data_IF_461965306204
#
_entry.id   IF_461965306204
#
_cell.length_a   1.000
_cell.length_b   1.000
_cell.length_c   1.000
_cell.angle_alpha   90.00
_cell.angle_beta   90.00
_cell.angle_gamma   90.00
#
_symmetry.space_group_name_H-M   'P 1'
#
loop_
_entity.id
_entity.type
_entity.pdbx_description
1 polymer ?
#
# COMPACT_ATOMS: atom_id res chain seq x y z
N UNK A 1 -2.49 3.21 11.43
CA UNK A 1 -2.66 3.88 9.99
C UNK A 1 -1.14 4.29 9.71
N UNK A 2 -0.99 3.91 8.45
CA UNK A 2 0.12 3.45 7.81
C UNK A 2 0.77 5.45 7.75
N UNK A 3 2.00 5.49 8.06
CA UNK A 3 2.78 6.60 8.45
C UNK A 3 2.65 7.69 7.22
N UNK A 4 2.93 6.64 6.04
CA UNK A 4 2.63 7.54 4.52
C UNK A 4 1.63 8.08 4.23
N UNK A 5 0.28 7.41 5.06
CA UNK A 5 -1.05 7.80 4.64
C UNK A 5 -1.07 8.99 5.42
N UNK A 6 -1.09 9.35 7.08
CA UNK A 6 -1.36 10.06 7.43
C UNK A 6 -0.50 11.56 7.04
N UNK A 7 0.82 11.27 6.82
CA UNK A 7 1.40 11.95 6.12
C UNK A 7 0.58 12.84 5.13
N UNK A 8 0.31 12.12 4.00
CA UNK A 8 -0.19 12.57 2.57
C UNK A 8 -1.25 12.87 3.64
N UNK A 9 -2.23 12.47 4.18
CA UNK A 9 -3.52 13.63 4.87
C UNK A 9 -2.93 14.48 5.34
N UNK A 10 -1.95 14.69 5.91
CA UNK A 10 -1.42 16.11 6.73
C UNK A 10 -0.70 17.13 5.26
N UNK A 11 0.15 16.51 3.81
CA UNK A 11 0.60 17.00 2.91
C UNK A 11 -0.59 17.90 2.07
N UNK A 12 -1.30 16.97 1.77
CA UNK A 12 -2.76 17.56 1.12
C UNK A 12 -3.53 18.96 1.85
N UNK A 13 -3.37 18.84 3.16
CA UNK A 13 -3.81 19.98 3.99
C UNK A 13 -2.70 21.56 4.53
N UNK A 14 -1.49 21.22 4.42
CA UNK A 14 -1.10 21.99 5.61
C UNK A 14 0.47 22.69 4.33
N UNK A 15 1.38 22.11 3.33
CA UNK A 15 2.14 22.31 3.21
C UNK A 15 2.85 22.08 1.75
N UNK A 16 2.59 23.69 1.24
CA UNK A 16 2.76 23.54 -0.68
C UNK A 16 4.15 23.07 -1.15
N UNK A 17 4.67 22.39 -0.43
CA UNK A 17 5.50 21.44 -1.29
C UNK A 17 5.18 19.78 -2.23
N UNK A 18 5.47 19.93 -3.14
CA UNK A 18 4.71 19.13 -4.76
C UNK A 18 5.46 17.58 -4.17
N UNK A 19 4.37 16.65 -3.39
CA UNK A 19 4.88 15.12 -3.70
C UNK A 19 4.73 15.23 -4.83
N UNK A 20 4.72 13.94 -5.21
CA UNK A 20 4.07 12.82 -6.70
C UNK A 20 2.50 12.72 -6.79
N UNK A 21 2.27 12.62 -5.36
CA UNK A 21 0.81 12.27 -5.56
C UNK A 21 -0.20 13.54 -5.37
N UNK A 22 0.37 14.87 -4.89
CA UNK A 22 -0.43 15.80 -4.68
C UNK A 22 0.17 16.44 -6.18
N UNK A 23 1.32 16.29 -7.28
CA UNK A 23 1.47 16.74 -8.74
C UNK A 23 0.42 16.20 -9.47
N UNK A 24 0.28 14.71 -9.12
CA UNK A 24 -0.53 14.13 -9.93
C UNK A 24 -2.14 14.50 -9.70
N UNK A 25 -2.62 14.66 -8.23
CA UNK A 25 -4.07 15.19 -8.66
C UNK A 25 -4.04 16.06 -9.08
N UNK A 26 -3.12 17.40 -9.29
CA UNK A 26 -2.96 18.24 -9.74
C UNK A 26 -3.14 18.37 -11.24
N UNK A 27 -2.84 17.50 -11.75
CA UNK A 27 -2.55 16.94 -13.46
C UNK A 27 -4.25 16.52 -13.90
N UNK A 28 -4.12 15.15 -13.00
CA UNK A 28 -5.33 14.60 -13.51
C UNK A 28 -6.53 14.75 -12.49
N UNK A 29 -6.86 16.09 -11.85
CA UNK A 29 -7.61 16.52 -11.21
C UNK A 29 -8.38 15.33 -10.40
N UNK A 30 -7.82 14.22 -10.14
CA UNK A 30 -8.33 13.29 -9.13
C UNK A 30 -8.10 13.89 -7.39
N UNK A 31 -9.10 12.89 -6.93
CA UNK A 31 -9.00 13.00 -5.47
C UNK A 31 -8.19 11.50 -5.05
N UNK A 32 -7.18 11.54 -4.00
CA UNK A 32 -7.23 10.11 -3.47
C UNK A 32 -7.92 9.31 -2.21
N UNK A 33 -8.30 8.42 -2.16
CA UNK A 33 -9.57 8.03 -1.58
C UNK A 33 -8.45 7.19 -0.38
N UNK A 34 -8.30 8.09 0.65
CA UNK A 34 -7.53 7.81 1.55
C UNK A 34 -8.41 6.91 2.43
N UNK A 35 -9.28 7.44 2.62
CA UNK A 35 -10.57 6.77 3.50
C UNK A 35 -11.05 5.49 2.88
N UNK A 36 -11.09 4.86 2.17
CA UNK A 36 -10.76 3.76 1.68
C UNK A 36 -9.33 2.66 1.44
N UNK A 37 -8.53 3.41 2.30
CA UNK A 37 -7.20 2.77 2.42
C UNK A 37 -7.46 2.09 3.40
N UNK A 38 -6.86 0.65 3.08
CA UNK A 38 -6.60 -0.20 4.68
C UNK A 38 -5.48 -0.21 4.59
N UNK A 39 -4.90 -0.81 6.16
CA UNK A 39 -3.72 -1.05 6.51
C UNK A 39 -3.06 -2.85 6.32
N UNK A 40 -2.56 -3.25 5.14
CA UNK A 40 -2.49 -4.43 4.61
C UNK A 40 -2.25 -5.28 5.45
N UNK A 41 -1.10 -4.43 6.55
CA UNK A 41 -0.42 -5.78 6.95
C UNK A 41 0.46 -5.07 8.28
N UNK A 42 0.48 -5.35 9.16
CA UNK A 42 1.33 -4.87 10.80
C UNK A 42 2.59 -5.69 11.21
N UNK A 43 4.05 -5.41 10.65
CA UNK A 43 4.95 -5.89 11.27
C UNK A 43 6.20 -4.98 11.49
N UNK A 44 6.87 -5.21 12.70
CA UNK A 44 7.97 -4.32 12.89
C UNK A 44 9.36 -4.00 11.92
N UNK A 45 9.61 -5.56 10.91
CA UNK A 45 10.35 -4.85 10.01
C UNK A 45 9.84 -4.57 8.71
N UNK A 46 10.67 -3.02 8.33
CA UNK A 46 9.75 -2.79 6.95
C UNK A 46 10.05 -4.26 5.69
N UNK A 47 10.99 -4.54 5.81
CA UNK A 47 11.05 -5.33 4.89
C UNK A 47 9.63 -6.71 4.54
N UNK A 48 9.69 -6.81 5.33
CA UNK A 48 8.48 -7.89 5.63
C UNK A 48 7.55 -7.21 5.29
N UNK A 49 6.76 -6.05 5.78
CA UNK A 49 5.84 -5.21 5.28
C UNK A 49 5.90 -4.93 4.02
N UNK A 50 7.40 -4.58 3.12
CA UNK A 50 6.91 -4.26 1.50
C UNK A 50 6.93 -6.26 0.77
N UNK A 51 7.65 -6.58 1.13
CA UNK A 51 7.20 -7.96 0.46
C UNK A 51 5.27 -8.34 0.93
N UNK A 52 4.76 -8.23 1.77
CA UNK A 52 3.36 -8.15 1.80
C UNK A 52 2.75 -7.66 0.77
N UNK A 53 2.81 -6.25 1.01
CA UNK A 53 2.86 -4.88 0.15
C UNK A 53 2.32 -5.70 -1.38
N UNK A 54 3.90 -5.99 -1.81
CA UNK A 54 4.19 -6.70 -3.17
C UNK A 54 3.23 -8.11 -3.35
N UNK A 55 3.14 -8.58 -2.83
CA UNK A 55 2.56 -10.01 -2.64
C UNK A 55 1.22 -9.63 -2.54
N UNK A 56 0.73 -8.74 -1.99
CA UNK A 56 -1.00 -8.28 -2.36
C UNK A 56 -1.46 -7.55 -3.34
N UNK A 57 -0.57 -6.88 -4.06
CA UNK A 57 -0.60 -6.39 -5.24
C UNK A 57 -0.67 -6.77 -6.63
N UNK A 58 0.22 -8.04 -6.46
CA UNK A 58 0.54 -9.36 -7.11
C UNK A 58 -1.13 -9.85 -7.59
N UNK A 59 -1.79 -10.77 -6.22
CA UNK A 59 -2.38 -11.45 -6.00
C UNK A 59 -4.18 -10.86 -6.13
N UNK A 60 -4.09 -9.50 -5.51
CA UNK A 60 -5.59 -9.10 -5.58
C UNK A 60 -5.90 -8.10 -6.65
N UNK A 61 -5.26 -7.61 -7.86
CA UNK A 61 -5.02 -7.13 -9.20
C UNK A 61 -6.41 -5.79 -8.52
N UNK A 62 -6.05 -4.67 -7.77
CA UNK A 62 -6.51 -3.73 -7.37
C UNK A 62 -6.99 -2.95 -8.39
N UNK A 63 -7.91 -2.95 -9.33
CA UNK A 63 -8.21 -2.16 -10.73
C UNK A 63 -8.78 -0.92 -10.09
N UNK A 64 -7.90 0.14 -9.86
CA UNK A 64 -7.96 1.70 -9.01
C UNK A 64 -6.17 1.64 -8.43
N UNK A 65 -5.58 1.15 -7.83
CA UNK A 65 -4.30 0.98 -7.56
C UNK A 65 -3.11 1.41 -8.74
N UNK A 66 -3.22 2.94 -8.76
CA UNK A 66 -1.99 2.99 -9.86
C UNK A 66 -0.57 2.81 -9.53
N UNK A 67 -0.95 2.68 -7.85
CA UNK A 67 1.06 2.64 -7.58
C UNK A 67 1.46 0.86 -8.55
N UNK A 68 3.07 1.14 -8.48
CA UNK A 68 3.63 0.00 -8.02
C UNK A 68 3.82 -0.51 -7.27
N UNK A 69 4.02 -1.91 -6.75
CA UNK A 69 5.53 -2.40 -5.51
C UNK A 69 6.43 -1.72 -4.95
N UNK A 70 7.05 -1.67 -4.14
CA UNK A 70 7.60 -1.10 -3.82
C UNK A 70 9.17 -1.67 -3.78
N UNK A 71 8.73 -2.97 -3.66
CA UNK A 71 9.62 -3.65 -4.40
C UNK A 71 9.32 -4.89 -5.46
N UNK A 72 10.17 -5.55 -6.00
CA UNK A 72 9.78 -6.73 -7.37
C UNK A 72 9.99 -8.30 -6.07
N UNK A 73 8.93 -8.69 -6.33
CA UNK A 73 9.04 -9.85 -6.04
C UNK A 73 9.07 -10.98 -7.21
N UNK A 74 9.66 -12.11 -7.45
CA UNK A 74 9.49 -12.84 -8.18
C UNK A 74 8.63 -14.01 -8.01
N UNK A 75 8.58 -15.03 -9.31
CA UNK A 75 8.16 -15.71 -8.90
C UNK A 75 7.95 -16.67 -7.59
N UNK A 76 9.25 -17.33 -7.80
CA UNK A 76 9.31 -17.92 -6.55
C UNK A 76 8.76 -17.67 -5.14
N UNK A 77 9.15 -16.48 -5.08
CA UNK A 77 9.00 -15.75 -3.51
C UNK A 77 7.62 -15.47 -3.49
N UNK A 78 6.80 -15.45 -4.59
CA UNK A 78 4.90 -15.18 -4.40
C UNK A 78 4.59 -16.51 -4.03
N UNK A 79 5.34 -17.49 -4.76
CA UNK A 79 4.58 -19.06 -4.29
C UNK A 79 4.83 -19.29 -3.17
N UNK A 80 6.39 -18.68 -2.29
CA UNK A 80 6.44 -19.14 -1.18
C UNK A 80 5.62 -18.25 -0.02
N UNK A 81 5.25 -16.53 -0.68
CA UNK A 81 4.37 -16.13 0.37
C UNK A 81 3.17 -16.91 0.28
N UNK A 82 2.49 -17.67 -0.63
CA UNK A 82 1.33 -17.83 -0.70
C UNK A 82 1.23 -19.10 0.37
N UNK A 83 1.87 -19.63 0.52
CA UNK A 83 2.64 -20.94 1.41
C UNK A 83 1.89 -20.51 3.14
N UNK A 84 3.23 -19.37 2.91
CA UNK A 84 3.38 -18.58 4.83
C UNK A 84 2.04 -17.75 4.75
N UNK A 85 1.27 -17.50 4.15
CA UNK A 85 0.28 -16.56 4.18
C UNK A 85 -0.96 -16.78 4.15
N UNK A 86 -1.23 -17.90 3.42
CA UNK A 86 -2.47 -18.57 3.76
C UNK A 86 -2.94 -19.21 5.14
N UNK A 87 -1.60 -19.84 5.70
CA UNK A 87 -1.70 -20.40 7.26
C UNK A 87 -2.31 -19.52 8.08
N UNK A 88 -2.46 -18.20 7.78
CA UNK A 88 -2.85 -17.34 9.07
C UNK A 88 -4.47 -17.04 8.83
N UNK A 89 -4.98 -17.18 9.99
CA UNK A 89 -6.54 -16.90 10.10
C UNK A 89 -6.57 -15.63 9.75
N UNK A 90 -7.69 -14.65 9.00
CA UNK A 90 -8.07 -13.51 8.70
C UNK A 90 -8.49 -13.02 10.57
N UNK A 91 -7.41 -12.14 10.83
CA UNK A 91 -8.19 -11.46 12.08
C UNK A 91 -9.07 -10.37 11.73
N UNK A 92 -9.91 -10.59 12.58
CA UNK A 92 -11.02 -9.88 12.57
C UNK A 92 -10.99 -8.43 12.78
N UNK A 93 -11.34 -7.46 11.68
CA UNK A 93 -11.28 -6.20 12.74
C UNK A 93 -12.37 -6.14 13.72
N UNK A 94 -11.43 -4.63 14.48
CA UNK A 94 -12.05 -3.93 15.60
C UNK A 94 -12.46 -2.64 15.01
#
# INVERSE_FOLDING_TARGET
INQKLIECRQWIVRSGLPSSLSLHCQDCKCMPKLDECAMLYRHKSEETRLMVEAWHMVNNSISGCMSRPSISLNREEIECLNGCLSCRPARVPI
#
